data_IF_502014629017
#
_entry.id   IF_502014629017
#
_cell.length_a   1.000
_cell.length_b   1.000
_cell.length_c   1.000
_cell.angle_alpha   90.00
_cell.angle_beta   90.00
_cell.angle_gamma   90.00
#
_symmetry.space_group_name_H-M   'P 1'
#
loop_
_entity.id
_entity.type
_entity.pdbx_description
1 polymer ?
#
# COMPACT_ATOMS: atom_id res chain seq x y z
N UNK A 1 18.36 12.87 21.09
CA UNK A 1 16.97 12.30 21.33
C UNK A 1 16.19 12.56 22.44
N UNK A 2 16.00 13.57 23.34
CA UNK A 2 15.61 14.27 24.01
C UNK A 2 14.86 15.45 23.23
N UNK A 3 15.70 16.23 22.13
CA UNK A 3 14.65 17.39 21.57
C UNK A 3 14.59 16.82 19.86
N UNK A 4 14.22 15.91 19.67
CA UNK A 4 13.82 15.35 18.45
C UNK A 4 12.54 14.78 18.75
N UNK A 5 12.39 14.67 20.09
CA UNK A 5 10.82 14.35 20.18
C UNK A 5 10.19 15.46 20.65
N UNK A 6 10.90 16.35 21.82
CA UNK A 6 10.16 17.55 21.98
C UNK A 6 9.71 18.52 20.64
N UNK A 7 10.67 18.50 19.59
CA UNK A 7 10.37 19.15 18.23
C UNK A 7 9.14 18.30 17.21
N UNK A 8 8.49 17.19 17.28
CA UNK A 8 7.36 16.60 17.02
C UNK A 8 6.29 16.48 17.77
N UNK A 9 6.42 16.93 19.06
CA UNK A 9 5.58 17.26 20.08
C UNK A 9 4.97 19.08 19.56
N UNK A 10 5.77 19.60 19.35
CA UNK A 10 5.58 21.05 19.25
C UNK A 10 5.56 21.39 17.74
N UNK A 11 5.56 20.53 16.81
CA UNK A 11 4.30 21.12 15.60
C UNK A 11 3.07 20.31 15.54
N UNK A 12 2.27 19.51 16.48
CA UNK A 12 1.31 19.11 16.52
C UNK A 12 0.54 19.80 17.93
N UNK A 13 1.06 20.91 18.37
CA UNK A 13 0.36 21.95 19.50
C UNK A 13 -1.17 22.22 18.43
N UNK A 14 -2.17 21.82 18.72
CA UNK A 14 -3.61 22.34 18.51
C UNK A 14 -3.61 23.54 17.35
N UNK A 15 -3.94 22.72 16.00
CA UNK A 15 -3.71 23.08 14.77
C UNK A 15 -5.52 24.30 14.97
N UNK A 16 -6.40 23.29 15.76
CA UNK A 16 -7.54 23.69 16.15
C UNK A 16 -7.89 23.67 18.20
N UNK A 17 -8.98 24.97 17.93
CA UNK A 17 -8.91 24.54 19.17
C UNK A 17 -10.11 23.89 19.50
N UNK A 18 -10.03 22.13 20.32
CA UNK A 18 -11.00 21.78 20.53
C UNK A 18 -11.99 22.29 21.58
N UNK A 19 -11.83 22.62 22.36
CA UNK A 19 -12.48 23.48 23.71
C UNK A 19 -13.46 24.62 22.90
N UNK A 20 -13.15 24.93 22.02
CA UNK A 20 -13.49 26.24 21.65
C UNK A 20 -15.18 25.53 20.51
N UNK A 21 -14.91 24.39 19.70
CA UNK A 21 -15.62 23.81 19.32
C UNK A 21 -16.76 23.18 20.42
N UNK A 22 -16.51 21.90 20.72
CA UNK A 22 -16.86 21.45 22.03
C UNK A 22 -18.35 22.86 22.33
N UNK A 23 -17.72 23.69 22.94
CA UNK A 23 -18.17 24.40 24.15
C UNK A 23 -19.68 24.96 22.69
N UNK A 24 -18.90 25.65 21.35
CA UNK A 24 -19.98 26.20 20.78
C UNK A 24 -21.15 25.23 20.27
N UNK A 25 -20.50 23.55 19.61
CA UNK A 25 -21.65 22.57 20.22
C UNK A 25 -22.64 22.47 21.17
N UNK A 26 -22.05 22.52 22.01
CA UNK A 26 -22.70 22.30 23.97
C UNK A 26 -23.64 24.00 24.02
N UNK A 27 -23.36 24.49 23.44
CA UNK A 27 -24.30 25.90 23.91
C UNK A 27 -25.25 25.67 22.03
N UNK A 28 -25.86 25.42 21.17
CA UNK A 28 -25.93 25.11 20.02
C UNK A 28 -26.04 26.13 19.38
N UNK A 29 -24.63 27.03 19.63
CA UNK A 29 -24.24 28.30 18.67
C UNK A 29 -23.74 28.21 17.21
N UNK A 30 -24.92 27.85 16.38
CA UNK A 30 -24.64 27.38 15.08
C UNK A 30 -23.87 28.14 14.02
N UNK A 31 -24.09 29.66 14.24
CA UNK A 31 -23.81 30.75 13.20
C UNK A 31 -22.35 30.99 13.62
N UNK A 32 -21.67 30.89 15.18
CA UNK A 32 -20.25 30.95 15.57
C UNK A 32 -19.76 29.76 15.50
N UNK A 33 -20.00 28.42 15.33
CA UNK A 33 -19.61 27.17 14.96
C UNK A 33 -19.13 27.27 13.65
N UNK A 34 -20.20 27.37 12.46
CA UNK A 34 -19.73 27.41 11.55
C UNK A 34 -19.15 28.55 10.92
N UNK A 35 -18.88 29.66 11.26
CA UNK A 35 -18.01 30.73 10.89
C UNK A 35 -16.51 30.09 11.46
N UNK A 36 -16.20 29.97 12.68
CA UNK A 36 -14.91 29.29 13.12
C UNK A 36 -14.63 27.97 12.49
N UNK A 37 -15.32 26.99 12.08
CA UNK A 37 -14.90 26.10 11.71
C UNK A 37 -14.73 25.64 10.02
N UNK A 38 -15.78 26.41 9.37
CA UNK A 38 -15.35 26.65 8.02
C UNK A 38 -14.23 27.78 7.77
N UNK A 39 -13.10 28.33 8.43
CA UNK A 39 -12.14 29.02 8.32
C UNK A 39 -11.24 28.18 8.30
N UNK A 40 -11.22 26.96 9.05
CA UNK A 40 -10.16 25.58 8.85
C UNK A 40 -10.07 25.18 7.48
N UNK A 41 -8.65 24.67 7.41
CA UNK A 41 -8.63 24.12 6.42
C UNK A 41 -9.25 22.56 6.50
N UNK A 42 -9.41 21.86 5.24
CA UNK A 42 -10.75 20.49 5.02
C UNK A 42 -9.63 19.51 5.90
N UNK A 43 -8.50 19.04 5.78
CA UNK A 43 -7.89 18.25 6.99
C UNK A 43 -7.82 18.43 8.50
N UNK A 44 -7.66 20.18 8.99
CA UNK A 44 -8.22 20.22 10.31
C UNK A 44 -9.15 19.92 10.86
N UNK A 45 -10.63 19.92 9.69
CA UNK A 45 -12.13 19.56 9.96
C UNK A 45 -12.21 18.16 10.35
N UNK A 46 -11.48 17.72 9.33
CA UNK A 46 -11.42 16.16 9.66
C UNK A 46 -11.31 15.49 11.11
N UNK A 47 -9.87 16.22 11.17
CA UNK A 47 -9.17 15.90 12.51
C UNK A 47 -9.93 15.94 13.52
N UNK A 48 -10.92 17.35 13.48
CA UNK A 48 -11.88 17.66 14.27
C UNK A 48 -12.96 16.68 14.81
N UNK A 49 -13.28 16.19 13.54
CA UNK A 49 -14.81 15.98 13.28
C UNK A 49 -14.29 13.96 13.79
N UNK A 50 -13.11 13.36 13.89
CA UNK A 50 -12.68 12.32 14.15
C UNK A 50 -12.44 12.33 15.34
N UNK A 51 -12.42 12.99 16.10
CA UNK A 51 -11.94 13.29 17.47
C UNK A 51 -13.16 13.56 18.37
N UNK A 52 -13.98 13.53 17.62
CA UNK A 52 -15.73 14.35 17.93
C UNK A 52 -16.12 12.88 18.79
N UNK A 53 -17.43 12.94 19.73
CA UNK A 53 -18.33 12.12 19.83
C UNK A 53 -19.86 11.51 19.00
N UNK A 54 -20.35 10.94 18.55
CA UNK A 54 -21.48 10.59 18.07
C UNK A 54 -21.67 11.59 17.96
N UNK A 55 -22.41 11.78 19.62
CA UNK A 55 -23.80 13.14 19.51
C UNK A 55 -22.85 14.39 19.29
N UNK A 56 -21.70 14.66 19.29
CA UNK A 56 -21.75 16.00 18.88
C UNK A 56 -21.18 16.10 16.80
N UNK A 57 -20.54 14.74 16.65
CA UNK A 57 -21.11 14.31 15.01
C UNK A 57 -22.54 14.31 14.54
N UNK A 58 -23.41 14.22 15.53
CA UNK A 58 -24.74 14.75 15.09
C UNK A 58 -25.38 16.05 14.67
N UNK A 59 -24.83 16.49 15.56
CA UNK A 59 -25.25 17.88 15.97
C UNK A 59 -24.70 18.58 14.53
N UNK A 60 -23.02 18.16 14.28
CA UNK A 60 -22.33 18.69 13.31
C UNK A 60 -22.93 18.64 12.18
N UNK A 61 -24.05 17.49 11.48
CA UNK A 61 -24.37 17.29 10.95
C UNK A 61 -26.20 18.14 10.71
N UNK A 62 -25.89 18.45 11.65
CA UNK A 62 -27.59 19.79 11.68
C UNK A 62 -26.73 20.94 11.85
N UNK A 63 -25.67 21.62 11.86
CA UNK A 63 -25.23 22.54 11.57
C UNK A 63 -24.92 22.91 10.38
N UNK A 64 -24.06 21.88 9.43
CA UNK A 64 -23.69 22.26 8.13
C UNK A 64 -24.71 21.49 7.09
N UNK A 65 -24.29 22.20 6.15
CA UNK A 65 -24.48 21.49 4.75
C UNK A 65 -24.13 20.36 3.86
N UNK A 66 -24.70 19.21 3.78
CA UNK A 66 -24.18 18.45 2.31
C UNK A 66 -23.12 18.72 2.16
N UNK A 67 -22.90 19.93 1.22
CA UNK A 67 -21.74 20.21 0.57
C UNK A 67 -20.67 20.75 1.50
N UNK A 68 -20.95 21.21 2.60
CA UNK A 68 -19.96 21.84 4.15
C UNK A 68 -19.52 20.43 4.04
N UNK A 69 -20.08 19.30 4.55
CA UNK A 69 -19.48 18.25 4.83
C UNK A 69 -18.63 17.40 4.21
N UNK A 70 -19.20 17.20 2.99
CA UNK A 70 -18.39 16.28 2.05
C UNK A 70 -17.13 17.17 1.36
N UNK A 71 -16.69 18.50 1.72
CA UNK A 71 -15.53 19.09 1.54
C UNK A 71 -14.66 18.52 2.26
N UNK A 72 -14.92 18.06 3.67
CA UNK A 72 -13.38 17.37 4.34
C UNK A 72 -13.85 15.90 4.54
N UNK A 73 -15.04 15.13 3.74
CA UNK A 73 -15.57 13.68 4.23
C UNK A 73 -14.46 12.85 3.54
N UNK A 74 -14.17 13.52 2.53
CA UNK A 74 -11.97 12.60 1.38
C UNK A 74 -11.26 12.62 2.25
N UNK A 75 -11.28 13.18 3.44
CA UNK A 75 -10.01 13.61 4.11
C UNK A 75 -10.28 12.51 6.18
N UNK A 76 -11.46 11.75 5.62
CA UNK A 76 -11.50 10.81 7.05
C UNK A 76 -10.86 9.89 7.01
N UNK A 77 -10.50 9.05 7.83
CA UNK A 77 -9.77 8.29 7.53
C UNK A 77 -10.07 7.13 9.17
N UNK A 78 -11.38 6.32 8.77
CA UNK A 78 -12.23 5.20 9.48
C UNK A 78 -12.37 3.87 9.03
N UNK A 79 -11.73 3.34 10.12
CA UNK A 79 -12.29 1.66 9.98
C UNK A 79 -13.23 1.71 9.39
N UNK A 80 -13.63 0.76 8.67
CA UNK A 80 -15.02 -0.15 7.76
C UNK A 80 -16.23 0.54 8.56
N UNK A 81 -15.86 -0.72 10.33
CA UNK A 81 -17.11 -0.93 10.97
C UNK A 81 -17.59 0.58 11.16
N UNK A 82 -16.75 1.71 11.68
CA UNK A 82 -16.89 2.91 11.61
C UNK A 82 -18.22 3.43 11.05
N UNK A 83 -18.01 3.84 9.38
CA UNK A 83 -18.16 4.24 8.31
C UNK A 83 -20.09 3.61 8.45
N UNK A 84 -20.23 2.42 8.40
CA UNK A 84 -21.58 1.80 8.42
C UNK A 84 -22.28 2.69 9.39
N UNK A 85 -21.58 2.67 10.89
CA UNK A 85 -22.31 3.72 12.31
C UNK A 85 -22.04 4.99 11.91
N UNK A 86 -21.51 5.61 11.34
CA UNK A 86 -21.39 6.99 10.45
C UNK A 86 -22.48 6.92 10.03
N UNK A 87 -22.92 6.31 9.08
CA UNK A 87 -23.98 6.60 7.82
C UNK A 87 -25.19 6.22 8.73
N UNK A 88 -25.69 5.66 9.47
CA UNK A 88 -26.50 5.43 10.04
C UNK A 88 -27.40 6.41 11.20
N UNK A 89 -25.86 7.18 11.68
CA UNK A 89 -26.22 8.34 12.89
C UNK A 89 -26.68 9.75 11.74
N UNK A 90 -25.81 9.41 10.42
CA UNK A 90 -25.99 11.03 9.44
C UNK A 90 -27.61 10.79 9.51
N UNK A 91 -28.20 9.71 8.92
CA UNK A 91 -29.38 9.57 8.18
C UNK A 91 -29.78 9.50 6.55
N UNK A 92 -30.00 8.75 5.66
CA UNK A 92 -29.98 8.09 4.36
C UNK A 92 -30.28 8.83 3.80
N UNK A 93 -30.88 10.24 3.86
CA UNK A 93 -31.30 11.07 2.98
C UNK A 93 -30.03 12.39 2.76
N UNK A 94 -29.82 12.28 3.65
CA UNK A 94 -28.60 13.59 4.43
C UNK A 94 -27.28 12.88 3.40
N UNK A 95 -27.21 11.44 4.20
CA UNK A 95 -25.74 10.60 3.50
C UNK A 95 -26.04 10.66 2.15
N UNK A 96 -26.99 10.62 1.43
CA UNK A 96 -27.00 10.13 -0.24
C UNK A 96 -26.67 11.58 -0.78
N UNK A 97 -27.01 12.98 -0.24
CA UNK A 97 -26.63 14.29 -0.37
C UNK A 97 -25.26 14.48 -0.16
N UNK A 98 -24.79 14.10 0.83
CA UNK A 98 -23.06 14.30 0.61
C UNK A 98 -22.27 13.63 0.01
N UNK A 99 -22.82 12.16 -0.43
CA UNK A 99 -21.76 12.00 -1.36
C UNK A 99 -22.58 12.36 -2.91
N UNK A 100 -23.35 13.39 -2.94
CA UNK A 100 -23.70 13.70 -4.48
C UNK A 100 -22.79 14.79 -4.36
N UNK A 101 -22.76 15.25 -3.34
CA UNK A 101 -21.46 16.55 -3.32
C UNK A 101 -20.12 15.94 -3.40
N UNK A 102 -19.53 14.75 -3.17
CA UNK A 102 -17.91 14.47 -3.24
C UNK A 102 -17.51 14.24 -4.72
N UNK A 103 -16.33 14.57 -4.87
CA UNK A 103 -15.80 13.74 -6.14
C UNK A 103 -16.54 12.21 -6.68
N UNK A 104 -16.63 11.83 -7.22
CA UNK A 104 -17.11 10.56 -7.38
C UNK A 104 -16.26 9.19 -7.17
N UNK A 105 -15.01 8.98 -7.25
CA UNK A 105 -13.58 8.44 -6.65
C UNK A 105 -14.14 8.30 -5.26
N UNK A 106 -14.11 9.17 -4.98
CA UNK A 106 -14.10 9.75 -3.14
C UNK A 106 -15.61 8.73 -2.51
N UNK A 107 -16.40 9.57 -3.48
CA UNK A 107 -17.75 8.75 -2.97
C UNK A 107 -18.09 7.40 -3.50
N UNK A 108 -17.17 6.53 -4.33
CA UNK A 108 -17.09 5.56 -4.26
C UNK A 108 -16.17 4.30 -3.40
N UNK A 109 -15.02 5.36 -3.02
CA UNK A 109 -14.30 4.45 -2.03
C UNK A 109 -14.55 4.48 -0.81
N UNK A 110 -15.77 5.26 -0.48
CA UNK A 110 -16.78 5.44 0.87
C UNK A 110 -17.39 4.40 0.65
N UNK A 111 -18.26 4.16 -0.35
CA UNK A 111 -19.26 3.23 -1.06
C UNK A 111 -18.80 1.85 -0.77
N UNK A 112 -17.68 1.72 -1.18
CA UNK A 112 -17.15 -0.02 -1.00
C UNK A 112 -16.84 -0.43 0.38
N UNK A 113 -16.69 0.59 1.46
CA UNK A 113 -16.74 0.05 2.96
C UNK A 113 -18.29 -0.33 3.04
N UNK A 114 -19.21 0.16 2.63
CA UNK A 114 -20.75 0.08 3.06
C UNK A 114 -20.99 -1.69 2.71
N UNK A 115 -22.26 -1.94 3.77
CA UNK A 115 -22.58 -2.93 2.89
C UNK A 115 -23.91 -2.91 1.89
N UNK A 116 -23.46 -3.76 0.53
CA UNK A 116 -24.92 -3.68 -0.43
C UNK A 116 -25.77 -3.06 -0.25
N UNK A 117 -26.76 -3.70 0.77
CA UNK A 117 -28.05 -3.24 1.06
C UNK A 117 -28.42 -1.50 1.38
N UNK A 118 -26.99 -0.96 1.88
CA UNK A 118 -27.04 0.23 2.31
C UNK A 118 -26.68 0.88 1.18
N UNK A 119 -25.76 0.90 0.62
CA UNK A 119 -25.29 1.56 -0.93
C UNK A 119 -26.53 1.31 -2.27
N UNK A 120 -27.06 0.30 -1.92
CA UNK A 120 -28.28 0.31 -3.28
C UNK A 120 -29.68 1.67 -2.23
N UNK A 121 -29.38 1.95 -0.96
CA UNK A 121 -31.03 2.13 -0.14
C UNK A 121 -29.90 4.05 -0.72
N UNK A 122 -28.72 3.96 -0.44
CA UNK A 122 -28.20 5.25 -1.03
C UNK A 122 -27.95 6.24 -2.37
N UNK A 123 -27.91 5.13 -3.55
CA UNK A 123 -28.08 5.62 -4.62
C UNK A 123 -29.48 5.50 -4.90
N UNK A 124 -30.49 4.77 -4.07
CA UNK A 124 -31.44 5.15 -4.89
C UNK A 124 -32.07 6.45 -4.79
N UNK A 125 -31.73 6.95 -3.33
CA UNK A 125 -31.87 8.28 -3.09
C UNK A 125 -31.67 9.67 -3.88
N UNK A 126 -30.34 9.36 -4.62
CA UNK A 126 -29.55 10.41 -4.99
C UNK A 126 -30.20 10.62 -6.61
N UNK A 127 -29.73 11.83 -7.06
CA UNK A 127 -29.89 12.43 -8.11
C UNK A 127 -29.61 11.51 -9.48
N UNK A 128 -30.21 11.11 -10.32
CA UNK A 128 -29.90 9.98 -11.33
C UNK A 128 -28.89 9.83 -11.93
N UNK A 129 -28.52 10.84 -12.41
CA UNK A 129 -27.47 11.29 -13.40
C UNK A 129 -25.82 11.24 -12.41
N UNK A 130 -25.66 11.40 -11.23
CA UNK A 130 -25.50 11.24 -10.26
C UNK A 130 -24.72 9.80 -9.82
N UNK A 131 -26.11 9.30 -9.58
CA UNK A 131 -25.82 7.69 -9.38
C UNK A 131 -25.28 7.03 -10.13
N UNK A 132 -25.82 7.25 -11.37
CA UNK A 132 -25.28 6.39 -12.46
C UNK A 132 -23.78 6.26 -12.89
N UNK A 133 -23.46 7.35 -12.55
CA UNK A 133 -21.93 7.49 -12.96
C UNK A 133 -21.73 6.97 -11.80
N UNK A 134 -21.50 6.91 -10.29
CA UNK A 134 -20.98 6.39 -9.41
C UNK A 134 -20.89 4.70 -9.45
N UNK A 135 -22.46 4.49 -10.01
CA UNK A 135 -22.76 2.71 -10.25
C UNK A 135 -21.10 2.47 -11.64
N UNK A 136 -21.51 3.12 -12.36
CA UNK A 136 -20.55 2.66 -13.34
C UNK A 136 -19.31 2.70 -12.80
N UNK A 137 -18.51 3.36 -11.64
CA UNK A 137 -17.56 2.79 -11.37
C UNK A 137 -17.41 2.49 -10.47
N UNK A 138 -18.42 2.04 -9.45
CA UNK A 138 -18.50 0.43 -8.53
C UNK A 138 -18.41 -0.77 -9.48
N UNK A 139 -17.92 -0.73 -10.67
CA UNK A 139 -18.11 -2.04 -11.51
C UNK A 139 -16.75 -2.24 -11.60
N UNK A 140 -15.94 -1.57 -11.35
CA UNK A 140 -14.38 -1.84 -11.38
C UNK A 140 -13.97 -2.62 -10.39
N UNK A 141 -13.02 -2.96 -10.61
CA UNK A 141 -11.66 -3.87 -9.44
C UNK A 141 -11.24 -2.47 -8.49
N UNK A 142 -11.28 -2.12 -7.17
CA UNK A 142 -10.92 -1.58 -6.08
C UNK A 142 -9.37 -1.07 -6.98
N UNK A 143 -8.14 -2.44 -6.79
CA UNK A 143 -6.92 -1.85 -7.00
C UNK A 143 -6.49 -1.91 -8.62
N UNK A 144 -7.49 -1.12 -9.08
CA UNK A 144 -7.01 -1.18 -10.81
C UNK A 144 -7.13 0.02 -10.95
N UNK A 145 -6.95 0.60 -12.29
CA UNK A 145 -6.88 2.18 -12.67
C UNK A 145 -8.78 2.54 -12.66
N UNK A 146 -8.74 1.41 -13.16
CA UNK A 146 -10.82 1.98 -13.44
C UNK A 146 -11.22 2.56 -12.02
N UNK A 147 -10.89 1.24 -10.54
CA UNK A 147 -11.46 1.60 -9.48
C UNK A 147 -10.77 2.97 -9.04
N UNK A 148 -9.98 3.33 -9.07
CA UNK A 148 -9.02 4.80 -9.05
C UNK A 148 -9.10 6.11 -9.77
N UNK A 149 -10.27 6.04 -10.45
CA UNK A 149 -10.43 6.93 -11.69
C UNK A 149 -11.21 7.72 -11.28
N UNK A 150 -11.27 9.14 -11.80
CA UNK A 150 -12.29 9.89 -11.82
C UNK A 150 -12.94 10.57 -12.87
N UNK A 151 -14.14 10.84 -13.06
CA UNK A 151 -14.78 10.96 -14.43
C UNK A 151 -14.80 12.58 -14.30
N UNK A 152 -14.63 13.20 -13.50
CA UNK A 152 -14.53 14.65 -13.41
C UNK A 152 -13.31 15.12 -14.04
N UNK A 153 -13.68 15.03 -15.61
CA UNK A 153 -12.34 15.54 -16.08
C UNK A 153 -12.64 16.48 -17.54
N UNK A 154 -11.39 17.58 -18.08
CA UNK A 154 -11.93 18.62 -19.09
C UNK A 154 -11.73 17.35 -20.52
N UNK A 155 -12.45 17.60 -21.17
CA UNK A 155 -12.23 17.35 -22.57
C UNK A 155 -12.59 17.75 -23.93
N UNK A 156 -11.80 17.99 -24.66
CA UNK A 156 -11.81 18.76 -25.50
C UNK A 156 -12.18 17.81 -26.96
N UNK A 157 -12.86 18.43 -28.26
CA UNK A 157 -12.86 17.85 -29.63
C UNK A 157 -10.94 18.24 -30.17
N UNK A 158 -10.36 17.55 -30.60
CA UNK A 158 -9.32 18.09 -31.47
C UNK A 158 -9.64 18.95 -32.42
N UNK A 159 -10.82 18.79 -33.11
CA UNK A 159 -11.41 19.84 -34.12
C UNK A 159 -12.06 20.97 -33.33
N UNK A 160 -11.70 21.57 -32.30
CA UNK A 160 -11.93 22.41 -31.81
C UNK A 160 -11.17 23.66 -31.76
N UNK A 161 -11.67 24.57 -31.99
CA UNK A 161 -10.65 26.42 -31.93
C UNK A 161 -10.28 26.55 -30.46
N UNK A 162 -8.95 26.88 -30.33
CA UNK A 162 -8.67 27.64 -29.02
C UNK A 162 -9.57 28.35 -28.42
N UNK A 163 -9.79 29.42 -28.90
CA UNK A 163 -11.19 30.47 -28.64
C UNK A 163 -12.15 29.74 -28.09
N UNK A 164 -12.77 28.88 -28.84
CA UNK A 164 -13.94 27.87 -28.09
C UNK A 164 -13.79 26.93 -26.67
N UNK A 165 -12.81 26.41 -26.95
CA UNK A 165 -11.97 25.62 -25.60
C UNK A 165 -11.67 25.91 -24.40
N UNK A 166 -11.23 27.44 -24.90
CA UNK A 166 -11.25 28.74 -23.73
C UNK A 166 -12.08 28.98 -22.72
N UNK A 167 -13.67 28.78 -23.45
CA UNK A 167 -14.94 28.87 -23.16
C UNK A 167 -15.31 27.55 -22.33
N UNK A 168 -15.27 26.55 -22.96
CA UNK A 168 -15.75 25.07 -23.05
C UNK A 168 -15.06 24.99 -21.14
N UNK A 169 -13.71 24.97 -21.13
CA UNK A 169 -12.66 24.75 -20.38
C UNK A 169 -13.23 25.95 -18.90
N UNK A 170 -13.62 27.15 -18.91
CA UNK A 170 -14.20 27.63 -17.62
C UNK A 170 -15.53 27.41 -17.30
N UNK A 171 -16.36 27.16 -18.51
CA UNK A 171 -17.51 26.15 -17.76
C UNK A 171 -17.51 24.90 -17.49
N UNK A 172 -16.43 24.12 -17.69
CA UNK A 172 -16.39 22.97 -17.04
C UNK A 172 -15.00 22.93 -15.31
N UNK A 173 -14.55 23.57 -15.98
CA UNK A 173 -13.84 24.16 -14.41
C UNK A 173 -14.58 24.07 -12.97
N UNK A 174 -15.27 24.24 -12.32
CA UNK A 174 -16.20 24.24 -11.58
C UNK A 174 -16.23 23.17 -10.90
N UNK A 175 -16.62 22.02 -12.12
CA UNK A 175 -16.77 20.65 -11.85
C UNK A 175 -15.91 19.48 -11.96
N UNK A 176 -14.49 20.14 -12.64
CA UNK A 176 -13.43 19.36 -12.82
C UNK A 176 -12.44 19.08 -11.74
N UNK A 177 -11.89 17.76 -11.26
CA UNK A 177 -10.91 17.44 -10.59
C UNK A 177 -9.81 18.17 -10.90
N UNK A 178 -8.83 18.25 -11.90
CA UNK A 178 -8.35 19.69 -12.78
C UNK A 178 -8.46 19.54 -13.65
N UNK A 179 -8.12 21.20 -13.68
CA UNK A 179 -8.11 22.34 -15.17
C UNK A 179 -6.39 22.02 -15.87
N UNK A 180 -5.73 21.64 -14.97
CA UNK A 180 -4.03 22.00 -15.20
C UNK A 180 -3.77 20.91 -16.69
N UNK A 181 -4.35 19.77 -17.03
CA UNK A 181 -4.40 19.00 -18.17
C UNK A 181 -6.00 18.89 -18.89
N UNK A 182 -5.59 19.16 -19.93
CA UNK A 182 -6.41 18.59 -21.16
C UNK A 182 -6.67 17.94 -21.84
N UNK A 183 -7.42 16.97 -21.94
CA UNK A 183 -7.47 15.76 -22.92
C UNK A 183 -8.18 15.91 -24.11
N UNK A 184 -7.73 15.91 -25.13
CA UNK A 184 -8.09 15.92 -26.45
C UNK A 184 -8.71 14.57 -27.15
N UNK A 185 -9.45 14.44 -27.55
CA UNK A 185 -10.67 13.37 -27.94
C UNK A 185 -10.92 13.49 -29.37
N UNK A 186 -11.07 12.13 -29.85
CA UNK A 186 -11.66 12.14 -31.76
C UNK A 186 -12.83 12.45 -31.79
N UNK A 187 -13.94 12.93 -33.03
CA UNK A 187 -15.19 12.25 -33.05
C UNK A 187 -15.57 11.28 -32.40
N UNK A 188 -15.01 10.02 -32.20
CA UNK A 188 -15.55 8.70 -31.99
C UNK A 188 -14.82 8.49 -30.10
N UNK A 189 -14.66 9.78 -29.44
CA UNK A 189 -14.15 9.80 -28.00
C UNK A 189 -13.09 9.01 -27.75
N UNK A 190 -12.44 8.73 -28.81
CA UNK A 190 -11.31 8.32 -28.74
C UNK A 190 -10.08 9.24 -28.30
N UNK A 191 -8.76 9.22 -27.20
CA UNK A 191 -7.80 9.76 -26.76
C UNK A 191 -7.15 9.98 -27.58
N UNK A 192 -6.18 11.27 -28.09
CA UNK A 192 -5.74 11.63 -29.42
C UNK A 192 -4.50 12.40 -29.06
N UNK A 193 -4.98 13.16 -27.88
CA UNK A 193 -3.84 14.38 -27.60
C UNK A 193 -3.99 14.14 -25.98
N UNK A 194 -2.77 15.08 -25.74
CA UNK A 194 -3.14 15.80 -24.27
C UNK A 194 -2.34 17.31 -24.35
N UNK A 195 -3.06 17.95 -23.67
CA UNK A 195 -2.35 20.14 -23.55
C UNK A 195 -2.85 20.54 -22.55
N UNK A 196 -2.17 21.19 -21.74
CA UNK A 196 -1.76 22.02 -20.41
C UNK A 196 -2.79 23.18 -20.80
N UNK A 197 -3.27 23.74 -19.64
CA UNK A 197 -4.17 25.30 -19.46
C UNK A 197 -2.89 26.47 -20.33
N UNK A 198 -1.81 25.96 -20.14
CA UNK A 198 -0.37 26.63 -20.17
C UNK A 198 -0.75 27.26 -21.96
N UNK A 199 -0.60 25.55 -22.70
CA UNK A 199 -0.30 25.59 -24.04
C UNK A 199 -1.88 26.19 -24.44
N UNK A 200 -3.11 26.22 -24.03
CA UNK A 200 -4.04 26.53 -24.47
C UNK A 200 -4.27 28.27 -24.03
N UNK A 201 -3.62 28.61 -23.47
CA UNK A 201 -3.99 30.61 -23.12
C UNK A 201 -2.95 30.54 -23.76
N UNK A 202 -1.41 30.18 -24.06
CA UNK A 202 -0.78 30.75 -25.08
C UNK A 202 -0.87 30.83 -26.32
N UNK A 203 -1.64 29.77 -26.71
CA UNK A 203 -2.15 29.03 -27.95
C UNK A 203 -2.43 30.57 -29.16
N UNK A 204 -2.56 30.53 -30.58
CA UNK A 204 -3.20 31.31 -31.48
C UNK A 204 -5.28 31.06 -31.02
N UNK A 205 -5.80 32.23 -30.57
CA UNK A 205 -7.15 32.27 -30.83
C UNK A 205 -7.89 31.07 -32.00
N UNK A 206 -7.40 31.45 -33.15
CA UNK A 206 -7.52 30.70 -34.30
C UNK A 206 -6.90 29.31 -34.89
N UNK A 207 -6.30 29.14 -33.94
CA UNK A 207 -5.48 26.92 -33.89
C UNK A 207 -6.72 26.43 -33.49
N UNK A 208 -6.45 25.29 -33.77
CA UNK A 208 -7.40 24.55 -33.57
C UNK A 208 -6.46 23.46 -32.72
N UNK A 209 -7.25 22.52 -31.72
CA UNK A 209 -6.29 21.98 -30.38
C UNK A 209 -5.38 20.80 -31.16
N UNK A 210 -6.01 20.32 -32.26
CA UNK A 210 -4.69 19.22 -32.97
C UNK A 210 -3.36 19.70 -33.33
N UNK A 211 -3.33 21.35 -33.92
CA UNK A 211 -2.51 22.05 -33.91
C UNK A 211 -1.74 22.64 -32.21
N UNK A 212 -2.37 22.03 -31.18
CA UNK A 212 -1.57 22.51 -30.12
C UNK A 212 -1.07 21.63 -29.21
N UNK A 213 -2.05 20.47 -29.59
CA UNK A 213 -1.72 19.58 -28.52
C UNK A 213 -0.82 18.48 -28.32
N UNK A 214 -0.25 17.55 -27.59
CA UNK A 214 1.29 16.89 -27.75
C UNK A 214 0.01 15.49 -28.28
N UNK A 215 0.30 14.61 -28.94
CA UNK A 215 0.10 13.48 -29.83
C UNK A 215 0.95 12.38 -29.33
N UNK A 216 1.53 12.73 -28.33
CA UNK A 216 2.35 11.44 -27.80
C UNK A 216 1.64 11.23 -26.38
N UNK A 217 0.61 10.62 -26.60
CA UNK A 217 0.05 10.40 -25.12
C UNK A 217 0.24 9.48 -24.20
N UNK A 218 0.70 9.25 -22.93
CA UNK A 218 0.75 8.33 -22.23
C UNK A 218 -0.57 7.85 -21.23
N UNK A 219 -1.38 6.81 -21.68
CA UNK A 219 -2.07 6.53 -20.85
C UNK A 219 -2.48 5.11 -20.08
N UNK A 220 -3.49 5.00 -19.06
CA UNK A 220 -3.40 3.62 -18.64
C UNK A 220 -4.75 2.84 -19.10
N UNK A 221 -4.72 1.29 -19.42
CA UNK A 221 -6.02 0.95 -19.56
C UNK A 221 -6.72 0.57 -18.07
N UNK A 222 -8.49 0.65 -18.37
CA UNK A 222 -9.00 0.64 -17.19
C UNK A 222 -8.70 -0.82 -15.96
N UNK A 223 -8.47 -1.72 -16.52
CA UNK A 223 -7.52 -2.89 -15.71
C UNK A 223 -6.23 -3.15 -15.75
N UNK A 224 -5.27 -2.09 -15.60
CA UNK A 224 -4.15 -2.11 -15.30
C UNK A 224 -4.26 -1.73 -13.87
N UNK A 225 -2.99 -2.30 -13.01
CA UNK A 225 -2.67 -2.42 -11.41
C UNK A 225 -2.64 -0.64 -11.19
N UNK A 226 -3.14 -0.86 -10.28
CA UNK A 226 -2.73 0.71 -9.20
C UNK A 226 -1.34 1.01 -8.85
N UNK A 227 -0.53 -0.22 -8.51
CA UNK A 227 0.79 0.28 -8.30
C UNK A 227 1.62 0.45 -9.54
N UNK A 228 1.46 -0.12 -11.10
CA UNK A 228 2.44 0.02 -11.90
C UNK A 228 1.72 1.78 -12.27
N UNK A 229 0.57 1.99 -12.14
CA UNK A 229 0.06 3.53 -12.42
C UNK A 229 0.72 4.22 -11.43
N UNK A 230 0.80 4.03 -10.18
CA UNK A 230 1.47 5.05 -9.10
C UNK A 230 3.14 5.23 -9.71
N UNK A 231 3.95 3.84 -10.27
CA UNK A 231 4.95 3.89 -11.02
C UNK A 231 5.10 4.93 -11.87
N UNK A 232 4.06 4.77 -12.91
CA UNK A 232 4.57 5.13 -14.31
C UNK A 232 4.10 6.63 -13.90
N UNK A 233 3.25 7.13 -13.01
CA UNK A 233 2.94 8.56 -12.67
C UNK A 233 4.56 9.19 -12.31
N UNK A 234 5.28 8.59 -10.93
CA UNK A 234 6.49 9.11 -10.40
C UNK A 234 7.15 8.96 -11.77
N UNK A 235 7.50 8.00 -12.83
CA UNK A 235 8.24 7.72 -13.57
C UNK A 235 8.50 9.08 -14.43
N UNK A 236 7.68 9.76 -14.95
CA UNK A 236 7.12 10.44 -15.86
C UNK A 236 6.75 12.04 -15.23
N UNK A 237 6.85 12.31 -13.92
CA UNK A 237 6.11 13.48 -12.83
C UNK A 237 5.09 13.63 -13.62
N UNK A 238 3.82 12.50 -13.48
CA UNK A 238 2.62 13.35 -14.13
C UNK A 238 1.86 13.73 -12.93
N UNK A 239 0.90 14.84 -13.32
CA UNK A 239 0.44 15.49 -11.99
C UNK A 239 -1.32 14.72 -12.32
N UNK A 240 -1.46 14.46 -13.80
CA UNK A 240 -2.78 13.19 -13.69
C UNK A 240 -2.65 12.45 -15.10
N UNK A 241 -2.78 11.25 -14.70
CA UNK A 241 -2.83 9.96 -16.35
C UNK A 241 -4.44 9.48 -16.47
N UNK A 242 -4.89 9.91 -18.21
CA UNK A 242 -5.82 8.96 -18.55
C UNK A 242 -5.79 7.70 -18.42
N UNK A 243 -7.28 7.59 -18.40
CA UNK A 243 -7.66 6.08 -18.39
C UNK A 243 -8.74 5.73 -19.71
N UNK A 244 -7.86 4.84 -20.40
CA UNK A 244 -8.47 4.18 -21.39
C UNK A 244 -9.60 2.90 -21.67
N UNK A 245 -10.32 2.30 -22.71
CA UNK A 245 -11.24 1.28 -22.49
C UNK A 245 -9.72 0.89 -23.69
N UNK A 246 -10.22 -0.59 -24.20
CA UNK A 246 -9.50 -1.04 -25.29
C UNK A 246 -9.42 -0.86 -26.48
N UNK A 247 -10.49 -0.10 -26.75
CA UNK A 247 -10.47 0.88 -28.02
C UNK A 247 -10.24 2.26 -27.66
N UNK A 248 -9.21 2.37 -26.89
CA UNK A 248 -9.03 3.89 -26.57
C UNK A 248 -9.69 4.65 -26.33
N UNK A 249 -11.04 4.29 -25.80
CA UNK A 249 -11.62 5.89 -25.64
C UNK A 249 -11.59 6.46 -23.91
N UNK A 250 -11.45 7.50 -24.06
CA UNK A 250 -11.00 8.12 -22.86
C UNK A 250 -12.62 7.66 -21.30
N UNK A 251 -12.18 7.31 -20.50
CA UNK A 251 -12.70 7.05 -19.62
C UNK A 251 -12.70 7.77 -18.54
N UNK A 252 -11.70 8.00 -18.10
CA UNK A 252 -11.27 9.25 -16.72
C UNK A 252 -9.87 8.78 -16.60
N UNK A 253 -9.51 9.83 -15.55
CA UNK A 253 -8.40 10.38 -14.80
C UNK A 253 -8.11 9.94 -13.78
N UNK A 254 -6.59 9.65 -13.33
CA UNK A 254 -6.08 9.37 -11.87
C UNK A 254 -5.25 10.40 -11.63
N UNK A 255 -5.71 11.09 -10.62
CA UNK A 255 -4.61 12.26 -10.30
C UNK A 255 -3.79 12.49 -9.22
N UNK A 256 -2.41 13.42 -8.97
CA UNK A 256 -1.38 12.63 -8.13
C UNK A 256 -2.20 12.84 -6.95
N UNK A 257 -2.93 12.95 -6.14
CA UNK A 257 -3.37 13.49 -4.73
C UNK A 257 -3.65 11.43 -4.37
N UNK A 258 -4.76 10.97 -5.45
CA UNK A 258 -4.69 9.88 -5.24
C UNK A 258 -3.81 8.94 -5.16
N UNK A 259 -2.88 9.44 -6.24
CA UNK A 259 -1.56 8.34 -6.94
C UNK A 259 -0.67 8.14 -5.25
N UNK A 260 -0.75 9.82 -4.02
CA UNK A 260 -0.55 9.25 -3.04
C UNK A 260 -0.57 8.31 -1.89
N UNK A 261 -1.86 8.37 -1.84
CA UNK A 261 -2.65 7.87 -0.72
C UNK A 261 -2.80 5.98 -1.69
N UNK A 262 -2.77 6.02 -2.41
CA UNK A 262 -2.06 4.51 -2.98
C UNK A 262 -0.86 4.34 -2.65
N UNK A 263 0.20 4.67 -3.02
CA UNK A 263 1.54 4.97 -2.31
C UNK A 263 1.83 4.37 -0.96
N UNK A 264 0.85 5.27 -0.06
CA UNK A 264 0.78 4.67 1.10
C UNK A 264 0.45 3.56 1.28
N UNK A 265 -0.86 3.20 0.67
CA UNK A 265 -1.49 1.98 0.97
C UNK A 265 -0.75 0.83 1.18
N UNK A 266 -0.27 1.02 -0.40
CA UNK A 266 1.01 0.26 -1.42
C UNK A 266 2.06 -0.30 -0.13
N UNK A 267 2.42 0.80 0.21
CA UNK A 267 3.73 0.48 0.94
C UNK A 267 3.32 -0.10 2.37
N UNK A 268 2.35 0.13 2.81
CA UNK A 268 1.71 -0.12 4.42
C UNK A 268 1.05 -2.02 4.04
N UNK A 269 0.44 -2.17 2.82
CA UNK A 269 0.37 -3.47 2.69
C UNK A 269 1.78 -4.82 2.03
N UNK A 270 2.33 -3.69 1.60
CA UNK A 270 3.50 -4.37 1.43
C UNK A 270 4.06 -4.73 3.06
N UNK A 271 4.32 -3.88 3.58
CA UNK A 271 4.88 -3.82 5.17
C UNK A 271 4.24 -5.15 6.47
N UNK A 272 2.85 -4.82 5.84
CA UNK A 272 2.30 -5.66 6.73
C UNK A 272 2.28 -6.90 6.33
N UNK A 273 2.61 -7.44 4.72
CA UNK A 273 2.48 -8.75 4.06
C UNK A 273 3.74 -9.49 4.63
N UNK A 274 5.12 -8.47 4.64
CA UNK A 274 6.34 -8.77 5.05
C UNK A 274 6.29 -9.34 6.47
N UNK A 275 5.51 -8.52 7.11
CA UNK A 275 5.48 -8.55 8.62
C UNK A 275 4.71 -10.29 8.91
N UNK A 276 4.16 -10.79 8.24
CA UNK A 276 3.05 -11.76 8.03
C UNK A 276 1.78 -11.77 8.79
N UNK A 277 1.30 -10.55 8.82
CA UNK A 277 -0.25 -9.98 9.43
C UNK A 277 -1.22 -9.76 8.24
N UNK A 278 -2.40 -10.00 8.44
CA UNK A 278 -3.30 -9.61 7.00
C UNK A 278 -3.47 -8.08 6.73
N UNK A 279 -3.27 -6.95 7.64
CA UNK A 279 -3.36 -5.76 7.90
C UNK A 279 -2.71 -5.01 8.86
N UNK A 280 -2.57 -3.68 8.99
CA UNK A 280 -1.47 -3.11 10.08
C UNK A 280 -2.89 -2.97 11.29
N UNK A 281 -2.18 -3.16 12.59
CA UNK A 281 -3.03 -3.28 13.44
C UNK A 281 -3.46 -1.47 13.92
N UNK A 282 -5.11 -1.28 13.52
CA UNK A 282 -4.60 0.85 14.28
C UNK A 282 -4.16 0.58 16.09
N UNK A 283 -4.22 1.46 16.63
CA UNK A 283 -3.71 1.53 17.93
C UNK A 283 -5.23 1.69 18.56
N UNK A 284 -6.61 1.64 17.70
CA UNK A 284 -8.26 1.30 18.50
C UNK A 284 -8.60 0.23 18.58
N UNK A 285 -7.40 -1.08 17.55
CA UNK A 285 -7.77 -2.20 17.46
C UNK A 285 -7.93 -2.83 19.01
N UNK A 286 -9.27 -3.39 18.75
CA UNK A 286 -9.42 -4.44 20.37
C UNK A 286 -8.67 -5.90 19.98
N UNK A 287 -8.33 -6.14 21.29
CA UNK A 287 -7.05 -7.25 21.31
C UNK A 287 -7.92 -8.49 20.53
N UNK A 288 -9.39 -8.63 20.37
CA UNK A 288 -9.74 -9.88 18.97
C UNK A 288 -9.37 -9.32 17.66
N UNK A 289 -9.79 -8.31 17.54
CA UNK A 289 -9.28 -7.76 16.23
C UNK A 289 -8.03 -7.90 15.87
N UNK A 290 -6.69 -7.37 16.30
CA UNK A 290 -5.77 -7.39 16.77
C UNK A 290 -5.25 -9.29 16.07
N UNK A 291 -6.00 -10.03 17.41
CA UNK A 291 -5.49 -11.25 16.60
C UNK A 291 -6.02 -11.84 15.81
N UNK A 292 -6.83 -12.07 15.42
CA UNK A 292 -7.69 -11.97 14.43
C UNK A 292 -6.91 -12.11 12.68
N UNK A 293 -6.19 -10.90 13.02
CA UNK A 293 -5.85 -10.30 11.52
C UNK A 293 -3.92 -11.44 11.66
N UNK A 294 -3.40 -11.93 12.94
CA UNK A 294 -2.29 -12.75 13.06
C UNK A 294 -2.36 -14.39 13.03
N UNK A 295 -3.60 -14.43 13.43
CA UNK A 295 -3.75 -16.04 13.39
C UNK A 295 -3.73 -16.66 12.13
N UNK A 296 -4.19 -16.59 11.00
CA UNK A 296 -3.99 -16.91 9.88
C UNK A 296 -2.23 -17.48 9.61
N UNK A 297 -2.04 -16.34 9.40
CA UNK A 297 -0.25 -16.79 9.56
C UNK A 297 0.12 -17.73 10.59
N UNK A 298 -0.24 -17.51 11.95
CA UNK A 298 0.71 -18.17 12.77
C UNK A 298 -0.07 -19.62 13.18
N UNK A 299 -1.01 -19.91 12.43
CA UNK A 299 -1.41 -21.20 12.20
C UNK A 299 -0.69 -22.01 11.37
N UNK A 300 -0.40 -21.51 9.87
CA UNK A 300 -0.07 -21.87 8.68
C UNK A 300 1.38 -22.17 9.09
N UNK A 301 2.31 -21.09 9.72
CA UNK A 301 3.67 -20.87 10.56
C UNK A 301 3.73 -22.27 11.48
N UNK A 302 2.77 -23.21 12.39
CA UNK A 302 2.53 -23.82 13.20
C UNK A 302 2.44 -25.42 12.39
N UNK A 303 2.09 -25.12 11.52
CA UNK A 303 2.04 -26.52 10.51
C UNK A 303 3.49 -26.78 10.03
N UNK A 304 3.61 -25.91 9.35
CA UNK A 304 5.26 -25.25 8.90
C UNK A 304 6.49 -26.15 10.01
N UNK A 305 6.03 -25.59 11.65
CA UNK A 305 6.71 -25.80 12.51
C UNK A 305 6.84 -27.23 12.62
N UNK A 306 5.99 -28.22 12.42
CA UNK A 306 5.83 -29.18 12.57
C UNK A 306 6.45 -30.14 11.93
N UNK A 307 6.58 -30.09 10.64
CA UNK A 307 7.31 -30.41 9.38
C UNK A 307 9.00 -30.28 10.05
N UNK A 308 9.56 -29.17 10.24
CA UNK A 308 10.75 -29.10 11.08
C UNK A 308 10.81 -29.96 12.26
N UNK A 309 10.16 -30.02 12.55
CA UNK A 309 10.12 -30.79 14.56
C UNK A 309 10.42 -32.03 13.96
N UNK A 310 9.84 -33.13 12.58
CA UNK A 310 10.00 -33.89 12.26
C UNK A 310 11.51 -34.43 11.46
N UNK A 311 11.54 -33.04 10.98
CA UNK A 311 12.83 -33.46 10.43
C UNK A 311 14.14 -33.46 11.04
N UNK A 312 13.78 -32.68 12.16
CA UNK A 312 15.17 -32.85 13.60
C UNK A 312 14.69 -34.32 14.22
N UNK A 313 13.82 -34.49 14.66
CA UNK A 313 13.48 -36.33 15.13
C UNK A 313 14.16 -37.27 14.58
N UNK A 314 14.12 -36.78 12.95
CA UNK A 314 15.28 -37.98 11.99
C UNK A 314 16.94 -37.92 12.42
N UNK A 315 16.97 -37.23 13.03
CA UNK A 315 18.57 -36.70 13.50
C UNK A 315 18.75 -37.07 14.59
N UNK A 316 17.98 -38.13 15.62
CA UNK A 316 17.86 -38.13 17.33
C UNK A 316 19.34 -39.23 17.49
N UNK A 317 19.48 -39.76 16.49
CA UNK A 317 21.08 -40.76 16.43
C UNK A 317 21.89 -40.21 16.55
N UNK A 318 22.41 -38.58 15.68
CA UNK A 318 23.47 -38.10 15.60
C UNK A 318 23.20 -36.81 16.87
N UNK A 319 22.21 -36.80 17.49
CA UNK A 319 22.50 -35.67 18.90
C UNK A 319 22.51 -36.37 19.85
N UNK A 320 22.18 -38.01 19.79
CA UNK A 320 22.37 -38.88 20.77
C UNK A 320 23.76 -38.83 20.99
N UNK A 321 24.88 -39.08 19.71
CA UNK A 321 26.14 -39.33 19.86
C UNK A 321 26.90 -37.71 20.14
N UNK A 322 26.49 -37.09 19.88
CA UNK A 322 27.13 -35.26 19.98
C UNK A 322 26.31 -34.52 20.76
N UNK A 323 25.68 -34.37 21.79
CA UNK A 323 24.24 -33.99 22.56
C UNK A 323 25.01 -32.52 22.05
N UNK A 324 26.35 -31.60 21.84
CA UNK A 324 26.83 -30.37 21.63
C UNK A 324 26.56 -30.10 20.67
N UNK A 325 26.12 -30.69 19.71
CA UNK A 325 25.50 -30.12 18.09
C UNK A 325 24.20 -29.63 18.75
N UNK A 326 23.73 -29.93 19.48
CA UNK A 326 22.00 -29.18 19.92
C UNK A 326 21.84 -27.79 19.75
N UNK A 327 23.39 -27.51 21.10
CA UNK A 327 23.34 -25.99 21.58
C UNK A 327 23.50 -24.94 20.10
N UNK A 328 23.95 -25.74 18.99
CA UNK A 328 24.53 -24.79 18.00
C UNK A 328 23.00 -24.46 16.94
N UNK A 329 22.30 -25.50 17.12
CA UNK A 329 21.31 -25.11 16.16
C UNK A 329 20.39 -23.89 16.06
N UNK A 330 19.90 -23.49 17.42
CA UNK A 330 19.11 -22.10 17.07
C UNK A 330 20.39 -20.38 16.86
N UNK A 331 21.82 -20.97 16.78
CA UNK A 331 22.40 -19.87 15.76
C UNK A 331 22.79 -20.15 14.56
N UNK A 332 22.69 -21.36 13.71
CA UNK A 332 22.93 -21.85 12.40
C UNK A 332 20.85 -21.86 11.75
N UNK A 333 20.01 -22.27 12.64
CA UNK A 333 18.76 -21.81 12.39
C UNK A 333 18.33 -20.02 12.21
N UNK A 334 18.95 -19.37 13.44
CA UNK A 334 18.36 -18.07 13.31
C UNK A 334 19.33 -17.16 12.68
N UNK A 335 20.69 -17.78 12.48
CA UNK A 335 21.40 -16.33 11.38
C UNK A 335 20.76 -16.70 9.88
N UNK A 336 20.68 -17.64 9.52
CA UNK A 336 20.08 -18.57 8.28
C UNK A 336 19.10 -17.57 7.75
N UNK A 337 17.62 -17.65 8.74
CA UNK A 337 16.87 -17.21 8.95
C UNK A 337 16.95 -15.50 8.46
N UNK A 338 17.84 -15.07 9.34
CA UNK A 338 17.51 -13.69 9.59
C UNK A 338 18.33 -12.86 8.27
N UNK A 339 19.54 -13.83 7.75
CA UNK A 339 19.88 -13.35 6.24
C UNK A 339 18.64 -13.25 4.97
N UNK A 340 17.82 -14.65 5.19
CA UNK A 340 17.14 -14.49 4.05
C UNK A 340 16.11 -13.94 4.43
N UNK A 341 15.49 -13.20 5.80
CA UNK A 341 14.53 -12.29 5.85
C UNK A 341 15.31 -10.99 5.57
N UNK A 342 16.52 -10.63 5.42
CA UNK A 342 17.64 -9.19 4.97
C UNK A 342 17.15 -9.48 3.47
N UNK A 343 17.30 -10.86 3.00
CA UNK A 343 17.37 -10.80 1.28
C UNK A 343 15.71 -10.50 0.95
N UNK A 344 14.88 -10.98 1.61
CA UNK A 344 13.47 -10.82 1.35
C UNK A 344 13.39 -9.19 1.27
N UNK A 345 14.14 -8.75 2.33
CA UNK A 345 13.34 -7.24 2.28
C UNK A 345 13.97 -6.85 1.07
N UNK A 346 15.06 -6.42 0.59
CA UNK A 346 15.48 -6.15 -0.31
C UNK A 346 15.03 -6.71 -1.43
N UNK A 347 14.75 -7.53 -2.02
CA UNK A 347 13.71 -8.30 -3.34
C UNK A 347 12.65 -7.65 -3.47
N UNK A 348 11.63 -7.55 -2.23
CA UNK A 348 10.45 -7.23 -2.51
C UNK A 348 10.49 -5.36 -2.83
N UNK A 349 11.44 -5.10 -2.10
CA UNK A 349 11.65 -3.91 -2.20
C UNK A 349 11.74 -3.38 -3.47
N UNK A 350 12.87 -3.95 -4.20
CA UNK A 350 13.26 -3.58 -5.20
C UNK A 350 12.23 -4.01 -6.63
N UNK A 351 11.56 -5.18 -6.42
CA UNK A 351 10.41 -5.30 -6.99
C UNK A 351 9.10 -4.25 -7.19
N UNK A 352 8.64 -4.11 -6.11
CA UNK A 352 7.88 -2.91 -5.67
C UNK A 352 8.28 -1.49 -6.77
N UNK A 353 9.43 -1.04 -6.15
CA UNK A 353 10.04 -0.16 -6.90
C UNK A 353 10.27 -0.31 -8.40
N UNK A 354 10.18 -1.48 -9.17
CA UNK A 354 10.60 -1.47 -10.42
C UNK A 354 11.74 -1.46 -10.65
N UNK A 355 12.98 -2.06 -10.04
CA UNK A 355 14.36 -1.54 -10.39
C UNK A 355 14.59 -3.02 -10.92
N UNK A 356 13.75 -3.98 -11.08
CA UNK A 356 13.94 -5.40 -11.55
C UNK A 356 13.98 -5.66 -12.66
N UNK A 357 14.77 -5.75 -13.55
CA UNK A 357 14.32 -6.20 -15.42
C UNK A 357 15.02 -7.57 -15.14
N UNK A 358 13.72 -8.20 -16.25
CA UNK A 358 13.89 -9.35 -16.35
C UNK A 358 15.50 -9.96 -16.71
N UNK A 359 16.30 -9.19 -17.33
CA UNK A 359 18.25 -9.60 -17.64
C UNK A 359 18.19 -9.51 -16.07
N UNK A 360 17.91 -8.89 -15.24
CA UNK A 360 18.87 -8.84 -13.96
C UNK A 360 18.34 -9.96 -12.47
N UNK A 361 17.42 -10.45 -12.93
CA UNK A 361 17.12 -11.36 -11.75
C UNK A 361 18.02 -12.42 -11.50
N UNK A 362 18.85 -13.19 -12.41
CA UNK A 362 20.03 -14.21 -12.27
C UNK A 362 21.02 -13.45 -11.47
N UNK A 363 21.14 -11.79 -11.71
CA UNK A 363 22.75 -11.27 -11.19
C UNK A 363 22.35 -10.99 -10.15
N UNK A 364 20.93 -10.40 -9.54
CA UNK A 364 20.75 -10.56 -8.33
C UNK A 364 20.75 -11.35 -7.31
N UNK A 365 20.07 -13.00 -8.06
CA UNK A 365 20.68 -14.09 -6.97
C UNK A 365 21.71 -14.00 -6.61
N UNK A 366 23.04 -14.24 -7.98
CA UNK A 366 24.21 -14.52 -7.49
C UNK A 366 25.19 -13.52 -6.53
N UNK A 367 24.41 -12.19 -6.95
CA UNK A 367 24.57 -11.06 -5.94
C UNK A 367 24.47 -11.55 -4.17
N UNK A 368 23.25 -11.68 -4.34
CA UNK A 368 23.12 -12.29 -2.69
C UNK A 368 23.31 -13.95 -2.45
N UNK A 369 23.46 -14.82 -3.36
CA UNK A 369 24.55 -15.39 -2.87
C UNK A 369 25.84 -15.10 -2.07
N UNK A 370 26.65 -14.41 -2.94
CA UNK A 370 28.15 -13.99 -2.81
C UNK A 370 27.78 -13.02 -1.27
N UNK A 371 26.50 -12.09 -1.18
CA UNK A 371 26.62 -11.47 0.06
C UNK A 371 26.54 -12.49 1.08
N UNK A 372 25.74 -13.66 1.02
CA UNK A 372 25.27 -14.71 1.92
C UNK A 372 26.67 -15.37 2.19
N UNK A 373 27.47 -15.85 1.14
CA UNK A 373 28.78 -16.44 1.39
C UNK A 373 29.65 -15.77 2.35
N UNK A 374 29.79 -14.40 2.21
CA UNK A 374 31.03 -13.32 2.54
C UNK A 374 30.63 -13.47 3.88
N UNK A 375 29.64 -13.14 4.37
CA UNK A 375 28.22 -13.10 5.68
C UNK A 375 28.51 -14.27 6.23
N UNK A 376 28.60 -15.23 5.91
CA UNK A 376 28.30 -16.55 6.28
C UNK A 376 29.86 -16.97 6.93
N UNK A 377 30.80 -16.38 6.02
CA UNK A 377 32.66 -16.49 6.52
C UNK A 377 32.83 -16.14 7.59
N UNK A 378 32.31 -15.10 7.27
CA UNK A 378 32.92 -14.09 8.41
C UNK A 378 32.16 -14.66 9.82
N UNK A 379 31.12 -14.72 9.96
CA UNK A 379 30.36 -15.42 10.95
C UNK A 379 30.82 -16.48 11.49
N UNK A 380 31.66 -17.33 10.32
CA UNK A 380 32.01 -18.85 10.70
C UNK A 380 33.19 -18.20 11.56
N UNK A 381 33.75 -17.92 10.87
CA UNK A 381 35.04 -17.41 11.37
C UNK A 381 35.19 -17.10 12.90
N UNK A 382 34.01 -15.86 13.46
CA UNK A 382 33.87 -15.79 14.58
C UNK A 382 33.59 -16.78 15.69
N UNK A 383 32.56 -17.45 15.32
CA UNK A 383 32.27 -19.00 15.87
C UNK A 383 33.03 -19.87 16.13
N UNK A 384 33.99 -20.18 14.98
CA UNK A 384 34.64 -20.44 15.52
C UNK A 384 36.00 -20.60 16.32
N UNK A 385 36.43 -19.64 16.37
CA UNK A 385 37.36 -18.63 17.55
C UNK A 385 36.75 -18.85 18.88
N UNK A 386 34.90 -18.77 19.49
CA UNK A 386 34.76 -19.05 20.23
C UNK A 386 34.32 -20.41 20.54
N UNK A 387 34.46 -21.15 19.79
CA UNK A 387 34.16 -22.95 20.04
C UNK A 387 35.02 -22.90 20.41
N UNK A 388 36.33 -22.83 19.53
CA UNK A 388 38.03 -23.63 19.86
C UNK A 388 38.35 -22.98 21.57
N UNK A 389 38.25 -21.86 21.75
CA UNK A 389 38.91 -21.20 22.82
C UNK A 389 37.57 -21.70 24.00
N UNK A 390 36.31 -21.85 24.05
CA UNK A 390 35.15 -22.28 25.09
C UNK A 390 35.37 -23.59 24.73
N UNK A 391 35.13 -24.42 24.26
CA UNK A 391 34.96 -26.16 23.90
C UNK A 391 35.94 -27.25 23.82
N UNK A 392 37.25 -26.31 23.25
CA UNK A 392 38.30 -27.07 22.72
C UNK A 392 38.32 -27.95 21.94
N UNK A 393 37.06 -28.08 20.85
CA UNK A 393 36.84 -28.89 19.40
C UNK A 393 37.08 -28.02 18.45
N UNK A 394 38.32 -28.12 17.70
CA UNK A 394 38.36 -27.49 16.60
C UNK A 394 37.74 -28.09 15.39
N UNK A 395 37.57 -29.15 15.81
CA UNK A 395 36.68 -29.98 14.34
C UNK A 395 35.09 -29.92 14.31
N UNK A 396 34.11 -29.59 15.75
CA UNK A 396 33.30 -29.30 16.12
C UNK A 396 33.04 -28.00 15.46
N UNK A 397 34.12 -27.12 15.77
CA UNK A 397 33.74 -25.70 15.28
C UNK A 397 34.20 -25.54 13.62
N UNK A 398 34.71 -26.23 13.27
CA UNK A 398 34.95 -26.43 11.49
C UNK A 398 33.89 -26.66 11.07
N UNK A 399 33.08 -27.83 11.30
CA UNK A 399 31.46 -28.51 11.16
C UNK A 399 30.38 -27.68 11.34
N UNK A 400 30.64 -26.91 12.62
CA UNK A 400 29.34 -25.63 12.88
C UNK A 400 29.22 -24.40 12.00
N UNK A 401 31.03 -24.17 11.86
CA UNK A 401 31.41 -22.46 10.96
C UNK A 401 30.78 -23.29 9.20
N UNK A 402 31.42 -24.21 8.86
CA UNK A 402 31.36 -24.57 7.79
C UNK A 402 29.60 -24.85 7.40
N UNK A 403 28.57 -25.70 8.03
CA UNK A 403 27.20 -25.60 8.10
C UNK A 403 26.44 -23.39 8.01
N UNK A 404 27.32 -23.17 8.94
CA UNK A 404 26.46 -21.75 8.92
C UNK A 404 26.82 -21.14 8.08
N UNK A 405 27.93 -21.24 7.46
CA UNK A 405 28.34 -20.24 5.86
C UNK A 405 27.42 -20.97 4.81
N UNK A 406 27.27 -22.37 4.67
CA UNK A 406 26.21 -23.08 3.76
C UNK A 406 24.39 -22.33 3.69
N UNK A 407 24.40 -22.19 5.06
CA UNK A 407 23.03 -22.29 5.71
C UNK A 407 22.54 -20.80 5.17
N UNK A 408 23.74 -19.96 5.64
CA UNK A 408 23.07 -18.54 5.26
C UNK A 408 23.40 -18.01 3.52
N UNK A 409 24.20 -18.75 2.84
CA UNK A 409 24.47 -18.27 1.75
C UNK A 409 23.19 -19.02 1.00
N UNK A 410 22.68 -20.09 1.32
CA UNK A 410 21.23 -20.89 1.06
C UNK A 410 20.31 -19.94 1.22
N UNK A 411 20.10 -19.43 2.22
CA UNK A 411 19.19 -18.34 2.97
C UNK A 411 19.01 -17.22 2.62
N UNK A 412 20.13 -16.59 1.81
CA UNK A 412 20.28 -15.23 1.19
C UNK A 412 19.80 -15.72 0.08
N UNK A 413 19.94 -16.65 -0.73
CA UNK A 413 19.65 -16.97 -2.05
C UNK A 413 18.00 -17.23 -2.27
N UNK A 414 17.73 -18.24 -0.92
CA UNK A 414 16.09 -18.86 -0.92
C UNK A 414 15.13 -17.49 -0.81
N UNK A 415 15.45 -16.20 0.31
CA UNK A 415 15.38 -15.18 0.00
C UNK A 415 14.98 -13.96 -0.56
N UNK A 416 15.70 -13.93 -2.08
CA UNK A 416 15.80 -13.23 -2.67
C UNK A 416 15.15 -14.44 -3.72
N UNK A 417 15.38 -15.52 -4.06
CA UNK A 417 14.43 -16.11 -5.24
C UNK A 417 13.12 -16.08 -5.00
N UNK A 418 12.42 -16.34 -4.02
CA UNK A 418 10.83 -16.76 -3.90
C UNK A 418 10.19 -15.59 -4.48
N UNK A 419 10.32 -14.52 -3.79
CA UNK A 419 10.17 -13.00 -4.12
C UNK A 419 9.99 -13.03 -5.57
N UNK A 420 11.09 -13.30 -6.65
CA UNK A 420 11.19 -13.23 -7.81
C UNK A 420 10.54 -14.47 -8.62
N UNK A 421 10.08 -15.62 -7.94
CA UNK A 421 9.59 -16.53 -8.28
C UNK A 421 7.56 -16.23 -8.79
N UNK A 422 7.36 -15.75 -7.10
CA UNK A 422 5.90 -15.29 -6.91
C UNK A 422 5.53 -13.67 -7.73
N UNK A 423 6.42 -13.25 -8.23
CA UNK A 423 6.45 -12.32 -9.25
C UNK A 423 6.40 -12.55 -10.68
N UNK A 424 6.92 -13.47 -10.96
CA UNK A 424 7.04 -14.42 -12.23
C UNK A 424 5.87 -15.26 -12.48
N UNK A 425 5.37 -16.04 -11.30
CA UNK A 425 3.78 -16.56 -11.66
C UNK A 425 2.64 -15.32 -11.45
N UNK A 426 2.64 -14.11 -11.40
CA UNK A 426 1.88 -13.35 -11.02
C UNK A 426 1.07 -13.10 -9.54
N UNK A 427 2.12 -13.90 -8.40
CA UNK A 427 1.57 -13.69 -7.34
C UNK A 427 2.42 -11.97 -6.76
N UNK A 428 1.63 -11.56 -6.00
CA UNK A 428 2.31 -10.71 -5.05
C UNK A 428 3.57 -11.00 -4.46
N UNK A 429 4.77 -10.56 -4.27
CA UNK A 429 6.37 -11.04 -3.69
C UNK A 429 5.65 -10.80 -2.13
N UNK A 430 5.46 -9.52 -1.72
CA UNK A 430 5.23 -9.66 -0.17
C UNK A 430 4.14 -10.85 0.10
N UNK A 431 3.72 -11.05 0.12
CA UNK A 431 3.14 -12.25 0.38
C UNK A 431 4.35 -13.67 0.60
N UNK A 432 5.37 -13.95 0.12
CA UNK A 432 6.26 -14.09 0.99
C UNK A 432 6.55 -14.11 2.39
N UNK A 433 6.11 -13.67 3.66
CA UNK A 433 6.32 -13.16 4.62
C UNK A 433 7.69 -13.66 4.79
N UNK A 434 8.22 -12.52 5.90
CA UNK A 434 9.35 -12.90 6.51
C UNK A 434 9.58 -14.20 7.88
N UNK A 435 8.53 -14.51 8.60
CA UNK A 435 8.38 -15.18 9.20
C UNK A 435 8.12 -17.12 8.28
N UNK A 436 7.52 -16.92 7.07
CA UNK A 436 7.33 -18.01 6.04
C UNK A 436 9.07 -18.22 5.48
N UNK A 437 9.92 -17.40 5.07
CA UNK A 437 11.08 -17.65 4.52
C UNK A 437 12.04 -17.99 6.00
N UNK A 438 11.74 -17.53 7.11
CA UNK A 438 12.56 -18.01 8.47
C UNK A 438 12.73 -19.29 8.53
N UNK A 439 11.13 -19.94 8.18
CA UNK A 439 10.25 -21.43 8.59
C UNK A 439 11.41 -22.57 7.08
N UNK A 440 11.35 -21.67 6.04
CA UNK A 440 11.97 -22.40 5.07
C UNK A 440 13.63 -22.64 5.50
N UNK A 441 14.20 -21.54 6.14
CA UNK A 441 15.40 -21.74 5.84
C UNK A 441 15.90 -22.42 7.84
N UNK A 442 15.05 -22.63 8.46
CA UNK A 442 15.15 -23.41 9.04
C UNK A 442 15.50 -24.73 8.93
N UNK A 443 14.11 -24.86 8.01
CA UNK A 443 14.44 -26.64 7.31
C UNK A 443 15.43 -26.28 6.19
N UNK A 444 16.21 -26.17 6.32
CA UNK A 444 17.41 -26.16 4.97
C UNK A 444 18.25 -25.92 5.75
N UNK A 445 18.45 -25.21 6.57
CA UNK A 445 19.73 -25.28 7.53
C UNK A 445 19.88 -25.93 8.58
N UNK A 446 18.65 -26.98 8.79
CA UNK A 446 18.76 -28.69 9.76
C UNK A 446 19.84 -29.32 8.70
N UNK A 447 18.75 -29.66 7.94
CA UNK A 447 19.18 -30.56 6.77
C UNK A 447 20.66 -30.19 6.22
N UNK A 448 21.09 -28.72 6.44
CA UNK A 448 22.60 -28.68 5.56
C UNK A 448 23.65 -29.30 7.09
N UNK A 449 22.93 -28.69 8.07
CA UNK A 449 24.07 -29.12 9.47
C UNK A 449 24.13 -30.34 10.00
N UNK A 450 23.20 -30.52 10.13
CA UNK A 450 22.41 -32.45 10.29
C UNK A 450 23.69 -33.10 9.62
N UNK A 451 23.45 -32.78 8.15
CA UNK A 451 23.71 -33.69 7.21
C UNK A 451 25.01 -33.33 7.01
N UNK A 452 25.94 -32.47 7.32
CA UNK A 452 27.41 -32.16 7.45
C UNK A 452 27.97 -32.86 8.55
N UNK A 453 27.08 -32.53 10.01
CA UNK A 453 27.64 -33.54 10.90
C UNK A 453 27.51 -34.98 11.25
N UNK A 454 26.68 -35.36 10.42
CA UNK A 454 26.35 -36.99 10.10
C UNK A 454 27.16 -37.34 9.17
N UNK A 455 27.96 -37.02 8.26
CA UNK A 455 28.76 -37.11 7.24
C UNK A 455 30.49 -37.14 8.04
N UNK A 456 30.83 -36.39 8.83
CA UNK A 456 32.04 -36.39 9.75
C UNK A 456 31.62 -36.96 10.66
N UNK A 457 30.60 -37.67 10.97
CA UNK A 457 30.26 -38.30 12.63
C UNK A 457 31.76 -39.03 13.14
N UNK A 458 32.56 -40.31 12.50
CA UNK A 458 33.37 -41.31 12.60
C UNK A 458 34.53 -40.07 12.80
N UNK A 459 34.69 -38.91 12.44
CA UNK A 459 35.97 -37.99 12.65
C UNK A 459 35.59 -37.22 14.58
N UNK A 460 34.25 -37.18 15.10
CA UNK A 460 33.69 -36.17 16.22
C UNK A 460 33.37 -37.20 17.44
N UNK A 461 33.34 -38.46 16.70
CA UNK A 461 33.39 -39.79 18.17
C UNK A 461 34.66 -40.25 18.21
#
# INVERSE_FOLDING_TARGET
MSNETEMKDNVREDVYDKELFDRLLDQNDIDEFRKEFLELHNYEQSEYFEDTDDGNRQKIFEFLSPKEVANFFDQLDFDDDDYESLFDNMGATYASHVLEEMSYDNAVDILNELSKPKVASLLTLMNKDKANEIKALLHYEEDTAGGIMTTEFISLKSTTPVKEALIHVKEQAPDAETIYVIFAVNEDEQLVGVLSLRDLIVAENDAYIEDVMSERVISANVGDDQEDIAQLMRDYDFIAVPVVDYQNHLLGIITIDDILDVMDEEASEDYSRLAGVSDIDSTSDSVFKTASKRLPWLIVLTFLGMITATILGSFEDTLSQVALLAAFIPIISGMSGNSGTQSLAVSVRNISTGEINEQSKFKIALREAGSGLLSGIVCAVILFLIIVVIFRQPLLALIVGGSLTCAMTVGTLVGSMIPLVMNKCKIDPAVASGPFITTINDIVSMLIYFGLATSFMSYLT
#
